data_IF_598593836264
#
_entry.id   IF_598593836264
#
_cell.length_a   1.000
_cell.length_b   1.000
_cell.length_c   1.000
_cell.angle_alpha   90.00
_cell.angle_beta   90.00
_cell.angle_gamma   90.00
#
_symmetry.space_group_name_H-M   'P 1'
#
loop_
_entity.id
_entity.type
_entity.pdbx_description
1 polymer ?
#
# COMPACT_ATOMS: atom_id res chain seq x y z
N UNK A 1 3.56 12.56 7.90
CA UNK A 1 2.33 12.66 8.94
C UNK A 1 1.03 12.49 7.53
N UNK A 2 0.70 11.35 6.79
CA UNK A 2 0.00 10.96 5.99
C UNK A 2 -1.42 10.58 6.35
N UNK A 3 -2.01 11.71 5.86
CA UNK A 3 -3.52 11.78 6.48
C UNK A 3 -4.69 10.40 5.52
N UNK A 4 -4.40 9.63 5.74
CA UNK A 4 -5.34 8.62 5.32
C UNK A 4 -6.91 8.84 5.31
N UNK A 5 -7.50 9.87 5.39
CA UNK A 5 -8.91 10.30 5.20
C UNK A 5 -9.51 10.76 4.14
N UNK A 6 -9.17 9.65 3.34
CA UNK A 6 -10.02 10.58 1.69
C UNK A 6 -11.50 9.91 2.45
N UNK A 7 -12.46 10.35 2.98
CA UNK A 7 -14.03 10.99 2.90
C UNK A 7 -14.43 11.29 1.85
N UNK A 8 -15.64 10.58 0.74
CA UNK A 8 -16.88 10.85 -0.01
C UNK A 8 -17.95 9.97 0.66
N UNK A 9 -18.85 10.97 0.97
CA UNK A 9 -20.10 10.52 1.14
C UNK A 9 -21.25 10.87 -0.01
N UNK A 10 -21.48 9.81 -0.92
CA UNK A 10 -22.67 9.44 -1.57
C UNK A 10 -22.99 11.07 -2.61
N UNK A 11 -23.95 10.82 -3.78
CA UNK A 11 -24.37 9.09 -3.99
C UNK A 11 -23.05 8.61 -4.84
N UNK A 12 -23.23 7.30 -5.64
CA UNK A 12 -22.41 6.72 -6.52
C UNK A 12 -21.38 7.51 -6.89
N UNK A 13 -20.26 7.57 -6.29
CA UNK A 13 -19.18 8.31 -6.54
C UNK A 13 -18.39 8.43 -7.92
N UNK A 14 -18.94 9.15 -9.26
CA UNK A 14 -18.40 8.65 -10.37
C UNK A 14 -16.67 9.05 -10.33
N UNK A 15 -16.59 9.86 -9.61
CA UNK A 15 -15.40 10.83 -9.64
C UNK A 15 -14.57 10.91 -8.07
N UNK A 16 -13.62 10.80 -8.03
CA UNK A 16 -13.07 11.24 -7.00
C UNK A 16 -11.56 11.94 -7.31
N UNK A 17 -11.62 13.36 -6.60
CA UNK A 17 -10.68 14.52 -6.88
C UNK A 17 -9.51 14.92 -5.81
N UNK A 18 -8.58 14.76 -6.52
CA UNK A 18 -7.06 14.69 -5.82
C UNK A 18 -6.28 15.41 -5.81
N UNK A 19 -5.91 16.27 -5.05
CA UNK A 19 -5.08 17.29 -5.16
C UNK A 19 -3.51 17.18 -3.96
N UNK A 20 -2.10 16.98 -4.83
CA UNK A 20 -1.46 16.57 -4.55
C UNK A 20 -0.56 17.88 -4.34
N UNK A 21 0.21 18.29 -2.97
CA UNK A 21 1.15 19.55 -2.52
C UNK A 21 2.48 19.05 -1.88
N UNK A 22 3.36 19.68 -1.95
CA UNK A 22 4.84 19.05 -1.94
C UNK A 22 4.64 18.62 -0.21
N UNK A 23 4.26 19.08 0.70
CA UNK A 23 4.21 19.17 2.16
C UNK A 23 4.01 17.74 2.25
N UNK A 24 3.31 16.87 1.30
CA UNK A 24 2.35 15.36 1.18
C UNK A 24 3.81 14.36 0.86
N UNK A 25 4.37 14.64 0.71
CA UNK A 25 5.51 13.54 0.12
C UNK A 25 4.43 12.94 -1.60
N UNK A 26 5.60 11.72 -2.01
CA UNK A 26 4.63 11.27 -3.00
C UNK A 26 3.62 10.50 -2.70
N UNK A 27 2.01 10.54 -3.45
CA UNK A 27 0.66 10.11 -3.30
C UNK A 27 0.99 8.66 -4.11
N UNK A 28 0.98 7.42 -3.65
CA UNK A 28 0.46 6.55 -4.49
C UNK A 28 -0.43 6.00 -4.24
N UNK A 29 -1.57 5.57 -5.06
CA UNK A 29 -2.83 5.22 -4.88
C UNK A 29 -2.77 3.95 -5.38
N UNK A 30 -3.43 2.76 -4.87
CA UNK A 30 -3.19 1.25 -4.97
C UNK A 30 -4.97 0.75 -5.00
N UNK A 31 -4.92 0.14 -5.96
CA UNK A 31 -6.44 -0.93 -5.71
C UNK A 31 -6.07 -2.03 -4.99
N UNK A 32 -7.15 -2.51 -3.85
CA UNK A 32 -6.75 -3.57 -3.06
C UNK A 32 -6.61 -4.86 -3.89
N UNK A 33 -7.14 -5.21 -4.52
CA UNK A 33 -7.41 -5.99 -5.20
C UNK A 33 -7.34 -6.34 -6.91
N UNK A 34 -6.79 -4.95 -7.44
CA UNK A 34 -6.14 -5.01 -9.19
C UNK A 34 -5.01 -4.23 -8.61
N UNK A 35 -3.77 -4.75 -9.63
CA UNK A 35 -2.58 -3.90 -9.57
C UNK A 35 -2.78 -2.64 -10.31
N UNK A 36 -3.62 -1.54 -10.24
CA UNK A 36 -3.89 -0.62 -10.76
C UNK A 36 -2.96 0.46 -9.91
N UNK A 37 -2.42 1.19 -10.59
CA UNK A 37 -1.63 2.27 -9.65
C UNK A 37 -1.76 3.31 -10.23
N UNK A 38 -1.50 4.73 -9.24
CA UNK A 38 -1.25 6.11 -10.01
C UNK A 38 -0.06 7.05 -9.16
N UNK A 39 0.99 7.67 -9.37
CA UNK A 39 1.24 7.82 -8.51
C UNK A 39 1.63 9.99 -8.95
N UNK A 40 2.06 10.80 -8.22
CA UNK A 40 2.34 11.71 -8.16
C UNK A 40 3.35 12.49 -7.42
N UNK A 41 4.00 13.15 -7.62
CA UNK A 41 5.15 13.70 -7.51
C UNK A 41 6.22 14.98 -7.74
N UNK A 42 7.02 15.77 -7.09
CA UNK A 42 7.87 16.75 -7.86
C UNK A 42 9.41 15.53 -8.17
N UNK A 43 9.53 15.43 -9.62
CA UNK A 43 10.23 14.68 -9.88
C UNK A 43 11.42 15.75 -10.51
N UNK A 44 11.64 17.02 -10.60
CA UNK A 44 12.83 18.26 -10.28
C UNK A 44 13.15 18.01 -12.06
N UNK A 45 12.69 17.53 -12.49
CA UNK A 45 12.75 17.23 -14.49
C UNK A 45 11.90 18.57 -14.69
N UNK A 46 12.91 18.73 -15.77
CA UNK A 46 12.79 20.16 -16.70
C UNK A 46 12.16 19.16 -19.12
N UNK A 47 11.69 20.06 -18.86
CA UNK A 47 11.24 19.42 -20.37
C UNK A 47 10.24 19.92 -21.17
N UNK A 48 10.66 20.79 -22.51
CA UNK A 48 9.82 21.45 -23.57
C UNK A 48 8.33 21.10 -23.98
N UNK A 49 8.71 19.65 -24.06
CA UNK A 49 7.57 18.94 -24.19
C UNK A 49 6.13 18.84 -23.38
N UNK A 50 6.49 18.97 -21.85
CA UNK A 50 5.76 18.96 -20.99
C UNK A 50 5.20 20.46 -19.94
N UNK A 51 6.15 21.42 -21.43
CA UNK A 51 5.36 23.11 -20.87
C UNK A 51 6.56 24.00 -20.49
N UNK A 52 7.73 23.07 -19.81
CA UNK A 52 9.22 24.49 -19.66
C UNK A 52 9.72 24.99 -20.62
N UNK A 53 10.30 25.98 -20.24
CA UNK A 53 11.60 26.62 -21.21
C UNK A 53 12.17 26.07 -21.54
N UNK A 54 12.98 25.54 -20.92
CA UNK A 54 14.38 24.65 -21.05
C UNK A 54 14.30 23.28 -20.65
N UNK A 55 14.78 22.28 -21.84
CA UNK A 55 15.12 20.62 -21.01
C UNK A 55 16.57 20.24 -20.92
N UNK A 56 16.59 19.86 -19.28
CA UNK A 56 17.48 19.43 -18.83
C UNK A 56 18.02 17.90 -18.74
N UNK A 57 18.89 17.18 -18.35
CA UNK A 57 19.02 16.03 -18.47
C UNK A 57 18.58 14.83 -17.92
N UNK A 58 17.68 15.58 -16.63
CA UNK A 58 17.07 14.71 -15.90
C UNK A 58 15.51 14.52 -17.17
N UNK A 59 14.97 15.63 -17.58
CA UNK A 59 13.86 15.63 -18.31
C UNK A 59 14.16 14.64 -19.56
N UNK A 60 15.21 14.84 -19.95
CA UNK A 60 15.36 13.69 -21.47
C UNK A 60 15.47 12.49 -20.68
N UNK A 61 15.95 12.29 -19.55
CA UNK A 61 16.04 10.64 -19.38
C UNK A 61 14.28 10.37 -19.15
N UNK A 62 13.40 10.97 -18.41
CA UNK A 62 12.36 10.84 -18.03
C UNK A 62 11.52 10.75 -19.24
N UNK A 63 11.51 11.39 -20.26
CA UNK A 63 11.26 11.45 -21.51
C UNK A 63 11.01 10.18 -22.53
N UNK A 64 12.87 9.68 -22.24
CA UNK A 64 13.39 8.17 -22.81
C UNK A 64 12.62 7.29 -22.11
N UNK A 65 12.48 7.17 -20.78
CA UNK A 65 11.54 6.38 -19.84
C UNK A 65 10.13 6.39 -20.62
N UNK A 66 9.55 7.35 -20.96
CA UNK A 66 8.32 7.60 -20.64
C UNK A 66 7.85 6.74 -22.42
N UNK A 67 8.91 7.31 -23.39
CA UNK A 67 8.94 6.45 -24.97
C UNK A 67 8.71 5.27 -25.01
N UNK A 68 9.42 4.49 -24.18
CA UNK A 68 10.30 3.45 -24.22
C UNK A 68 9.43 2.42 -23.13
N UNK A 69 8.81 2.98 -22.43
CA UNK A 69 8.74 2.02 -20.94
C UNK A 69 6.82 2.15 -20.46
N UNK A 70 6.23 3.40 -20.82
CA UNK A 70 4.77 3.37 -20.28
C UNK A 70 3.58 2.35 -21.17
N UNK A 71 4.11 2.08 -22.56
CA UNK A 71 3.75 0.97 -23.65
C UNK A 71 3.36 -0.23 -22.18
N UNK A 72 4.87 -0.65 -22.28
CA UNK A 72 4.96 -1.99 -21.39
C UNK A 72 4.32 -1.71 -20.21
N UNK A 73 4.43 -0.71 -19.22
CA UNK A 73 4.24 -0.68 -17.98
C UNK A 73 2.96 -0.13 -18.10
N UNK A 74 2.14 -0.04 -19.00
CA UNK A 74 0.15 0.41 -19.20
C UNK A 74 0.58 1.64 -18.01
N UNK A 75 1.24 2.75 -18.50
CA UNK A 75 1.22 3.77 -17.87
C UNK A 75 1.00 4.94 -18.46
N UNK A 76 0.38 6.32 -18.42
CA UNK A 76 0.09 7.47 -18.90
C UNK A 76 1.14 8.43 -18.10
N UNK A 77 1.46 9.09 -18.62
CA UNK A 77 2.16 10.16 -17.99
C UNK A 77 1.01 11.63 -18.08
N UNK A 78 1.13 12.32 -17.38
CA UNK A 78 0.42 13.64 -17.47
C UNK A 78 1.46 15.04 -16.65
N UNK A 79 1.69 15.77 -17.20
CA UNK A 79 1.69 17.11 -17.34
C UNK A 79 1.08 17.73 -16.83
N UNK A 80 1.58 19.24 -16.25
CA UNK A 80 0.52 19.96 -15.77
C UNK A 80 0.10 20.98 -16.63
N UNK A 81 -1.04 21.18 -16.83
CA UNK A 81 -1.48 22.88 -17.59
C UNK A 81 -1.04 23.69 -17.06
N UNK A 82 -0.62 24.39 -16.25
CA UNK A 82 0.23 25.50 -15.87
C UNK A 82 1.49 25.50 -15.18
N UNK A 83 2.29 26.12 -14.68
CA UNK A 83 3.55 25.88 -14.08
C UNK A 83 3.77 25.60 -13.00
N UNK A 84 4.11 24.43 -12.29
CA UNK A 84 4.17 24.06 -11.17
C UNK A 84 4.91 24.67 -9.72
N UNK A 85 5.84 25.83 -10.78
CA UNK A 85 6.71 26.57 -9.38
C UNK A 85 6.46 27.71 -10.31
N UNK A 86 5.54 28.79 -9.92
CA UNK A 86 5.45 30.03 -10.86
C UNK A 86 6.40 30.87 -11.39
N UNK A 87 7.55 30.91 -9.57
CA UNK A 87 8.43 32.05 -9.40
C UNK A 87 9.17 31.98 -11.05
N UNK A 88 10.01 30.83 -11.36
CA UNK A 88 10.40 30.33 -12.40
C UNK A 88 9.57 30.06 -13.56
N UNK A 89 8.20 29.69 -13.33
CA UNK A 89 6.97 29.39 -14.77
C UNK A 89 7.72 28.08 -15.13
N UNK A 90 8.45 26.91 -14.25
CA UNK A 90 8.68 25.63 -14.46
C UNK A 90 7.49 24.69 -14.23
N UNK A 91 7.50 23.71 -15.04
CA UNK A 91 6.35 22.36 -14.76
C UNK A 91 7.20 21.00 -14.30
N UNK A 92 7.59 21.00 -12.59
CA UNK A 92 8.21 20.48 -12.03
C UNK A 92 7.51 19.17 -11.34
N UNK A 93 6.00 19.29 -11.28
CA UNK A 93 5.26 18.06 -10.29
C UNK A 93 4.29 17.38 -11.38
N UNK A 94 4.29 16.04 -11.76
CA UNK A 94 3.88 15.16 -12.90
C UNK A 94 2.84 14.25 -12.03
N UNK A 95 1.66 13.32 -12.91
CA UNK A 95 1.44 12.32 -12.71
C UNK A 95 1.31 11.70 -13.53
N UNK A 96 1.99 10.23 -12.89
CA UNK A 96 1.76 8.88 -13.89
C UNK A 96 0.80 8.36 -13.48
N UNK A 97 -0.25 7.55 -14.11
CA UNK A 97 -1.32 6.82 -13.67
C UNK A 97 -0.86 5.39 -14.61
N UNK A 98 -1.90 4.48 -14.36
CA UNK A 98 -2.09 2.90 -15.37
C UNK A 98 -3.59 3.60 -16.56
N UNK A 99 -3.45 3.36 -17.36
CA UNK A 99 -3.78 3.69 -18.37
C UNK A 99 -5.43 3.40 -18.52
N UNK A 100 -5.85 2.32 -17.59
CA UNK A 100 -7.12 2.03 -17.28
C UNK A 100 -7.63 2.87 -16.11
N UNK A 101 -6.86 3.50 -15.85
CA UNK A 101 -7.28 5.00 -15.03
C UNK A 101 -7.43 6.07 -15.22
N UNK A 102 -9.03 6.28 -15.58
CA UNK A 102 -9.23 7.93 -16.68
C UNK A 102 -8.95 8.95 -15.84
N UNK A 103 -8.70 9.69 -16.05
CA UNK A 103 -8.76 10.96 -15.56
C UNK A 103 -9.63 11.97 -16.38
N UNK A 104 -10.50 12.38 -15.24
CA UNK A 104 -11.75 13.14 -15.87
C UNK A 104 -11.70 14.56 -16.07
N UNK A 105 -11.17 15.36 -15.65
CA UNK A 105 -10.64 16.73 -15.70
C UNK A 105 -9.54 16.86 -16.62
N UNK A 106 -8.83 16.31 -16.81
CA UNK A 106 -7.42 16.24 -17.82
C UNK A 106 -8.27 17.16 -19.05
N UNK A 107 -7.32 18.30 -19.42
CA UNK A 107 -7.29 19.08 -20.88
C UNK A 107 -6.20 18.85 -21.92
N UNK A 108 -6.21 18.42 -23.03
CA UNK A 108 -5.32 17.89 -23.54
C UNK A 108 -4.39 17.14 -23.14
N UNK A 109 -4.32 15.89 -21.84
CA UNK A 109 -3.45 14.88 -21.20
C UNK A 109 -2.72 15.90 -20.72
N UNK A 110 -3.28 16.75 -20.30
CA UNK A 110 -3.03 17.79 -19.07
C UNK A 110 -3.69 17.67 -17.98
N UNK A 111 -3.25 17.87 -16.27
CA UNK A 111 -3.52 18.13 -15.36
C UNK A 111 -3.62 19.40 -14.94
N UNK A 112 -4.74 19.30 -14.04
CA UNK A 112 -4.61 21.55 -13.40
C UNK A 112 -3.66 21.58 -12.64
N UNK A 113 -4.14 22.24 -12.03
CA UNK A 113 -3.10 23.53 -11.16
C UNK A 113 -3.69 24.24 -9.85
N UNK A 114 -3.31 24.04 -8.63
CA UNK A 114 -4.08 25.08 -7.60
C UNK A 114 -2.87 25.94 -6.94
N UNK A 115 -3.55 27.04 -7.03
CA UNK A 115 -2.30 27.43 -5.91
C UNK A 115 -2.51 26.79 -4.29
N UNK A 116 -1.32 27.07 -3.29
CA UNK A 116 -1.63 27.20 -1.87
C UNK A 116 -0.51 28.11 -0.94
N UNK A 117 -0.58 27.82 -0.13
CA UNK A 117 0.56 28.47 1.31
C UNK A 117 1.96 27.60 0.72
N UNK A 118 2.64 27.39 -0.78
CA UNK A 118 3.81 26.85 -0.92
C UNK A 118 4.14 27.95 -2.10
N UNK A 119 5.46 27.93 -2.42
CA UNK A 119 6.46 28.46 -3.54
C UNK A 119 6.16 27.56 -4.98
N UNK A 120 5.48 26.36 -4.52
CA UNK A 120 5.08 25.40 -5.70
C UNK A 120 3.57 25.42 -6.20
N UNK A 121 2.78 25.34 -6.92
CA UNK A 121 1.30 24.82 -6.97
C UNK A 121 0.91 23.56 -7.07
N UNK A 122 0.06 22.84 -6.07
CA UNK A 122 -0.53 21.96 -6.35
C UNK A 122 -1.27 21.56 -7.44
N UNK A 123 -0.78 20.02 -7.91
CA UNK A 123 -1.50 18.93 -9.08
C UNK A 123 -2.77 18.91 -8.54
N UNK A 124 -3.44 18.91 -9.46
CA UNK A 124 -4.93 18.63 -9.36
C UNK A 124 -5.68 17.63 -10.26
N UNK A 125 -6.57 16.86 -9.88
CA UNK A 125 -6.79 15.66 -10.73
C UNK A 125 -8.04 14.84 -10.65
N UNK A 126 -8.63 14.65 -10.98
CA UNK A 126 -10.18 13.76 -10.75
C UNK A 126 -10.06 12.52 -11.68
N UNK A 127 -10.05 11.32 -10.46
CA UNK A 127 -10.10 9.63 -11.11
C UNK A 127 -11.38 9.24 -11.21
N UNK A 128 -12.05 9.04 -12.93
CA UNK A 128 -13.37 8.34 -12.91
C UNK A 128 -13.19 7.19 -11.99
N UNK A 129 -13.92 6.63 -11.21
CA UNK A 129 -14.18 5.56 -10.12
C UNK A 129 -15.52 4.46 -10.79
N UNK A 130 -15.65 4.97 -11.86
CA UNK A 130 -16.88 3.85 -11.91
C UNK A 130 -16.38 2.71 -12.09
N UNK A 131 -15.54 2.49 -13.11
CA UNK A 131 -14.86 1.94 -13.81
C UNK A 131 -13.63 1.09 -12.91
N UNK A 132 -13.50 1.71 -12.21
CA UNK A 132 -12.01 1.26 -11.14
C UNK A 132 -12.66 0.12 -9.69
N UNK A 133 -13.82 0.39 -9.19
CA UNK A 133 -14.55 0.01 -8.22
C UNK A 133 -15.21 -0.59 -8.15
N UNK A 134 -16.06 -0.70 -9.29
CA UNK A 134 -17.61 -1.31 -9.22
C UNK A 134 -18.30 -0.03 -8.31
N UNK A 135 -18.37 1.28 -8.19
CA UNK A 135 -18.53 2.12 -7.30
C UNK A 135 -18.11 1.84 -5.72
N UNK A 136 -17.50 2.92 -5.45
CA UNK A 136 -17.23 2.85 -3.81
C UNK A 136 -17.96 2.65 -3.13
N UNK A 137 -18.87 1.12 -2.86
CA UNK A 137 -19.21 1.04 -1.34
C UNK A 137 -18.15 1.12 -0.33
N UNK A 138 -18.20 2.01 0.42
CA UNK A 138 -17.88 1.85 1.71
C UNK A 138 -17.87 0.85 2.86
N UNK A 139 -17.47 -0.40 1.97
CA UNK A 139 -16.97 -1.38 3.35
C UNK A 139 -16.30 -1.21 3.68
N UNK A 140 -15.91 -0.78 5.23
CA UNK A 140 -15.46 -0.67 5.97
C UNK A 140 -14.67 -1.99 6.16
N UNK A 141 -14.14 -2.61 5.49
CA UNK A 141 -13.40 -4.16 6.05
C UNK A 141 -11.80 -3.60 6.87
N UNK A 142 -12.38 -3.92 7.72
CA UNK A 142 -11.40 -4.11 9.03
C UNK A 142 -10.84 -5.32 8.04
N UNK A 143 -9.58 -5.10 6.96
CA UNK A 143 -8.28 -5.71 7.17
C UNK A 143 -7.54 -7.04 8.20
N UNK A 144 -8.17 -7.67 8.39
CA UNK A 144 -7.75 -8.52 9.60
C UNK A 144 -6.95 -9.77 8.91
N UNK A 145 -5.57 -9.06 8.80
CA UNK A 145 -4.73 -9.73 8.41
C UNK A 145 -4.85 -11.45 9.26
N UNK A 146 -4.99 -12.70 8.72
CA UNK A 146 -4.67 -13.63 8.88
C UNK A 146 -3.52 -14.16 8.76
N UNK A 147 -2.75 -15.04 10.09
CA UNK A 147 -1.51 -15.64 9.98
C UNK A 147 -1.20 -16.94 9.47
N UNK A 148 -1.62 -17.49 8.13
CA UNK A 148 -1.81 -18.33 7.20
C UNK A 148 0.01 -19.41 7.60
N UNK A 149 0.64 -18.76 7.76
CA UNK A 149 1.56 -19.59 8.40
C UNK A 149 1.59 -20.58 9.55
N UNK A 150 1.17 -20.06 10.37
CA UNK A 150 0.73 -20.58 11.51
C UNK A 150 -0.86 -21.25 11.58
N UNK A 151 -1.41 -21.19 10.78
CA UNK A 151 -2.63 -22.22 10.41
C UNK A 151 -2.79 -23.13 10.95
N UNK A 152 -3.55 -23.74 11.19
CA UNK A 152 -3.86 -25.01 12.28
C UNK A 152 -5.00 -25.97 10.99
N UNK A 153 -4.11 -26.19 9.76
CA UNK A 153 -5.11 -26.51 8.79
C UNK A 153 -5.89 -28.10 9.08
N UNK A 154 -5.65 -28.97 9.90
CA UNK A 154 -6.62 -29.88 10.21
C UNK A 154 -7.61 -29.50 11.06
N UNK A 155 -7.86 -28.17 11.93
CA UNK A 155 -8.54 -27.85 12.35
C UNK A 155 -9.63 -27.29 11.21
N UNK A 156 -9.23 -26.85 10.51
CA UNK A 156 -9.46 -25.65 9.22
C UNK A 156 -10.25 -26.96 8.47
N UNK A 157 -9.80 -27.91 8.16
CA UNK A 157 -10.59 -28.61 7.84
C UNK A 157 -11.30 -29.54 8.28
N UNK A 158 -11.25 -29.99 9.43
CA UNK A 158 -12.52 -30.09 10.35
C UNK A 158 -13.43 -29.73 10.15
N UNK A 159 -13.27 -28.45 10.03
CA UNK A 159 -14.50 -27.20 10.79
C UNK A 159 -15.34 -27.49 9.43
N UNK A 160 -14.47 -27.56 7.75
CA UNK A 160 -15.01 -26.99 6.76
C UNK A 160 -16.33 -27.99 6.09
N UNK A 161 -15.27 -29.96 6.69
CA UNK A 161 -16.32 -31.23 6.64
C UNK A 161 -17.35 -30.70 7.09
N UNK A 162 -17.40 -30.64 8.27
CA UNK A 162 -18.24 -30.85 9.70
C UNK A 162 -19.61 -29.46 9.33
N UNK A 163 -19.08 -28.18 8.61
CA UNK A 163 -20.06 -27.07 7.87
C UNK A 163 -20.68 -27.72 6.44
N UNK A 164 -19.85 -28.49 5.82
CA UNK A 164 -20.54 -28.59 4.83
C UNK A 164 -21.47 -30.10 4.56
N UNK A 165 -21.26 -30.76 5.60
CA UNK A 165 -22.60 -31.60 5.94
C UNK A 165 -23.23 -31.80 6.81
N UNK A 166 -23.86 -30.17 7.59
CA UNK A 166 -24.13 -30.27 7.90
C UNK A 166 -25.16 -29.26 7.14
N UNK A 167 -24.76 -27.80 6.45
CA UNK A 167 -25.29 -26.85 5.98
C UNK A 167 -25.52 -26.71 4.23
N UNK A 168 -24.95 -27.77 3.51
CA UNK A 168 -24.15 -27.39 2.36
C UNK A 168 -24.60 -28.58 1.24
N UNK A 169 -25.40 -29.59 1.26
CA UNK A 169 -25.12 -31.14 0.12
C UNK A 169 -25.71 -29.78 -0.82
N UNK A 170 -24.79 -30.06 -2.01
CA UNK A 170 -24.87 -29.71 -3.17
C UNK A 170 -26.13 -30.87 -3.62
N UNK A 171 -27.09 -30.31 -4.30
CA UNK A 171 -27.96 -31.77 -4.73
C UNK A 171 -26.78 -32.49 -6.10
N UNK A 172 -26.72 -33.59 -6.01
CA UNK A 172 -26.40 -34.73 -6.87
C UNK A 172 -27.01 -34.66 -8.09
N UNK A 173 -27.96 -33.61 -8.40
CA UNK A 173 -28.49 -33.42 -9.61
C UNK A 173 -27.81 -32.94 -10.75
N UNK A 174 -28.01 -33.03 -12.16
CA UNK A 174 -26.87 -32.51 -13.03
C UNK A 174 -27.90 -31.14 -13.53
N UNK A 175 -28.79 -31.23 -13.39
CA UNK A 175 -29.55 -29.89 -13.87
C UNK A 175 -29.87 -28.71 -12.97
N UNK A 176 -28.70 -28.19 -12.50
CA UNK A 176 -28.99 -26.84 -12.01
C UNK A 176 -29.00 -25.59 -12.90
N UNK A 177 -29.79 -25.08 -12.31
CA UNK A 177 -30.29 -23.88 -13.24
C UNK A 177 -28.83 -22.83 -12.47
N UNK A 178 -28.23 -21.59 -13.34
CA UNK A 178 -27.27 -20.69 -12.93
C UNK A 178 -27.22 -20.37 -11.99
N UNK A 179 -28.28 -20.09 -12.00
CA UNK A 179 -28.81 -18.90 -10.41
C UNK A 179 -28.70 -19.95 -9.05
N UNK A 180 -29.15 -20.93 -9.32
CA UNK A 180 -28.81 -21.83 -8.41
C UNK A 180 -27.17 -22.47 -8.07
N UNK A 181 -26.59 -22.73 -9.22
CA UNK A 181 -25.47 -22.57 -9.07
C UNK A 181 -24.45 -21.52 -8.42
N UNK A 182 -24.74 -19.93 -8.63
CA UNK A 182 -24.28 -19.10 -8.26
C UNK A 182 -24.45 -19.35 -6.42
N UNK A 183 -25.80 -19.77 -6.12
CA UNK A 183 -26.28 -19.74 -4.92
C UNK A 183 -25.32 -20.60 -4.24
N UNK A 184 -24.58 -21.61 -4.61
CA UNK A 184 -23.75 -22.75 -3.79
C UNK A 184 -22.95 -22.35 -3.83
N UNK A 185 -22.35 -21.73 -4.56
CA UNK A 185 -21.08 -20.78 -4.99
C UNK A 185 -20.80 -19.67 -3.42
N UNK A 186 -21.46 -18.65 -3.74
CA UNK A 186 -21.67 -17.89 -2.18
C UNK A 186 -21.73 -18.64 -1.49
N UNK A 187 -23.16 -19.44 -0.73
CA UNK A 187 -22.35 -20.52 0.04
C UNK A 187 -21.63 -20.79 0.39
N UNK A 188 -20.67 -21.53 -0.68
CA UNK A 188 -19.62 -22.18 -0.23
C UNK A 188 -18.36 -21.38 0.10
N UNK A 189 -18.53 -19.79 -0.13
CA UNK A 189 -17.48 -18.83 -0.08
C UNK A 189 -17.76 -18.56 1.30
N UNK A 190 -19.13 -18.33 1.93
CA UNK A 190 -19.32 -17.82 3.60
C UNK A 190 -19.14 -19.19 4.18
N UNK A 191 -18.70 -20.58 3.88
CA UNK A 191 -18.63 -21.54 4.67
C UNK A 191 -16.96 -21.19 5.00
N UNK A 192 -16.32 -20.99 3.76
CA UNK A 192 -14.86 -20.94 3.71
C UNK A 192 -14.13 -19.62 4.69
N UNK A 193 -15.29 -18.47 4.64
CA UNK A 193 -14.90 -17.29 4.99
C UNK A 193 -15.27 -17.76 6.78
N UNK A 194 -15.97 -18.31 6.93
CA UNK A 194 -16.40 -18.91 8.47
C UNK A 194 -15.77 -19.75 8.98
N UNK A 195 -14.47 -20.68 8.28
CA UNK A 195 -13.96 -21.47 8.49
C UNK A 195 -12.39 -20.64 9.05
N UNK A 196 -12.28 -19.48 8.04
CA UNK A 196 -11.02 -19.08 8.38
C UNK A 196 -11.07 -18.39 9.25
N UNK A 197 -12.26 -17.48 9.71
CA UNK A 197 -12.20 -16.28 11.24
C UNK A 197 -12.24 -17.21 12.17
N UNK A 198 -12.78 -18.63 12.26
CA UNK A 198 -12.91 -19.20 13.79
C UNK A 198 -11.37 -20.19 14.23
N UNK A 199 -11.12 -20.62 13.06
CA UNK A 199 -9.66 -21.52 12.89
C UNK A 199 -8.69 -20.71 12.85
N UNK A 200 -8.31 -19.75 11.89
CA UNK A 200 -6.92 -19.15 11.78
C UNK A 200 -6.55 -18.48 12.83
N UNK A 201 -5.34 -18.49 13.12
CA UNK A 201 -4.89 -17.50 13.81
C UNK A 201 -5.01 -15.82 13.13
N UNK A 202 -5.66 -14.81 14.09
CA UNK A 202 -5.41 -13.31 13.34
C UNK A 202 -3.82 -12.79 13.51
N UNK A 203 -3.06 -12.04 12.87
CA UNK A 203 -2.13 -11.38 12.99
C UNK A 203 -2.49 -10.13 14.23
N UNK A 204 -2.14 -10.51 15.55
CA UNK A 204 -2.17 -9.73 16.08
C UNK A 204 -1.16 -8.10 15.23
N UNK A 205 -1.68 -6.94 14.96
CA UNK A 205 -0.98 -5.81 14.45
C UNK A 205 -0.13 -5.54 15.39
N UNK A 206 1.28 -5.50 15.05
CA UNK A 206 2.63 -5.60 15.82
C UNK A 206 2.42 -4.26 16.12
N UNK A 207 1.77 -3.24 17.53
CA UNK A 207 1.72 -2.26 17.50
C UNK A 207 2.40 -1.23 16.91
N UNK A 208 1.93 -0.51 16.09
CA UNK A 208 3.17 0.49 15.23
C UNK A 208 4.07 1.04 16.57
N UNK A 209 5.42 1.65 15.33
CA UNK A 209 6.15 1.95 16.46
C UNK A 209 5.93 3.50 16.81
N UNK A 210 4.75 4.11 16.33
CA UNK A 210 3.65 5.36 17.30
C UNK A 210 3.69 4.84 18.71
N UNK A 211 3.09 3.42 18.76
CA UNK A 211 2.07 3.10 20.23
C UNK A 211 3.34 3.80 21.38
N UNK A 212 4.46 3.69 21.67
CA UNK A 212 4.97 4.44 22.69
C UNK A 212 4.68 5.79 23.20
N UNK A 213 3.88 6.62 21.97
CA UNK A 213 3.49 7.73 22.00
C UNK A 213 1.96 8.44 22.25
N UNK A 214 1.58 6.83 22.55
CA UNK A 214 0.21 6.55 22.70
C UNK A 214 -0.78 6.43 23.92
N UNK A 215 -0.83 7.21 24.50
CA UNK A 215 -1.44 7.48 25.75
C UNK A 215 -2.99 7.42 25.80
N UNK A 216 -3.82 7.14 27.01
CA UNK A 216 -5.70 7.69 26.89
C UNK A 216 -5.63 8.97 26.63
N UNK A 217 -4.98 10.01 26.77
CA UNK A 217 -5.64 11.35 26.73
C UNK A 217 -5.53 11.46 24.84
N UNK A 218 -4.72 11.03 24.77
CA UNK A 218 -3.92 11.05 22.90
C UNK A 218 -5.53 10.03 22.26
N UNK A 219 -5.93 8.71 22.78
CA UNK A 219 -6.48 7.97 22.75
C UNK A 219 -8.40 8.59 22.69
N UNK A 220 -8.73 9.35 23.37
CA UNK A 220 -10.39 9.85 24.24
C UNK A 220 -9.96 11.30 23.15
N UNK A 221 -9.23 11.54 22.88
CA UNK A 221 -9.08 13.08 22.02
C UNK A 221 -8.96 12.90 20.22
N UNK A 222 -8.33 11.36 19.78
CA UNK A 222 -8.67 10.87 18.68
C UNK A 222 -10.28 10.21 18.52
N UNK A 223 -10.76 9.52 19.91
CA UNK A 223 -11.92 9.32 19.45
C UNK A 223 -13.50 10.59 19.60
N UNK A 224 -12.99 11.39 20.07
CA UNK A 224 -13.80 12.50 20.56
C UNK A 224 -13.86 13.26 19.00
N UNK A 225 -12.56 13.15 18.59
CA UNK A 225 -12.15 14.20 16.87
C UNK A 225 -12.96 13.30 16.11
N UNK A 226 -13.04 11.69 15.79
CA UNK A 226 -13.83 11.12 15.30
C UNK A 226 -15.37 10.97 14.90
N UNK A 227 -15.36 11.12 16.58
CA UNK A 227 -16.81 11.83 16.50
C UNK A 227 -17.59 12.85 16.05
N UNK A 228 -16.72 14.19 16.34
CA UNK A 228 -17.37 15.13 15.76
C UNK A 228 -16.84 15.23 14.55
N UNK A 229 -16.35 14.58 13.33
CA UNK A 229 -16.22 14.44 12.10
C UNK A 229 -17.25 13.68 11.61
N UNK A 230 -17.47 12.57 12.29
CA UNK A 230 -19.04 12.22 12.09
C UNK A 230 -20.35 13.02 11.94
N UNK A 231 -20.36 13.41 13.01
CA UNK A 231 -21.44 14.54 13.66
C UNK A 231 -21.80 15.84 12.14
N UNK A 232 -20.13 16.31 12.02
CA UNK A 232 -20.01 17.42 10.91
C UNK A 232 -20.86 16.66 9.89
N UNK A 233 -20.49 15.62 9.25
CA UNK A 233 -20.61 15.00 7.80
C UNK A 233 -22.52 14.20 8.01
N UNK A 234 -23.00 14.38 9.14
CA UNK A 234 -24.32 14.14 9.33
C UNK A 234 -24.98 15.44 8.67
N UNK A 235 -24.46 16.24 9.48
CA UNK A 235 -25.03 17.90 9.66
C UNK A 235 -25.16 18.02 7.77
N UNK A 236 -24.02 18.37 7.55
CA UNK A 236 -23.69 18.16 5.99
C UNK A 236 -24.64 17.24 5.35
N UNK A 237 -24.80 16.65 5.64
CA UNK A 237 -25.48 15.09 4.67
C UNK A 237 -26.62 15.81 4.57
N UNK A 238 -27.35 16.22 6.03
CA UNK A 238 -28.80 16.57 5.59
C UNK A 238 -29.23 17.93 4.90
N UNK A 239 -28.19 18.91 5.06
CA UNK A 239 -28.53 20.21 5.24
C UNK A 239 -28.27 20.77 3.73
N UNK A 240 -29.24 20.95 2.84
CA UNK A 240 -29.37 21.82 1.94
C UNK A 240 -28.92 23.27 1.85
N UNK A 241 -28.01 23.76 2.29
CA UNK A 241 -27.76 25.62 2.56
C UNK A 241 -28.12 25.65 3.91
N UNK A 242 -26.83 26.47 4.42
CA UNK A 242 -27.50 28.19 5.04
C UNK A 242 -27.93 27.87 6.57
N UNK A 243 -28.63 27.22 6.91
CA UNK A 243 -29.49 27.03 8.31
C UNK A 243 -28.71 26.52 9.61
N UNK A 244 -27.35 25.46 9.35
CA UNK A 244 -26.25 24.74 10.22
C UNK A 244 -25.56 25.51 10.25
N UNK A 245 -24.96 26.50 9.59
CA UNK A 245 -23.81 27.38 9.22
C UNK A 245 -22.85 27.57 10.65
N UNK A 246 -23.59 27.73 11.32
CA UNK A 246 -23.18 28.15 12.94
C UNK A 246 -22.54 26.96 13.44
N UNK A 247 -23.36 25.77 13.20
CA UNK A 247 -22.86 24.90 14.05
C UNK A 247 -21.92 24.35 13.46
N UNK A 248 -22.17 23.62 12.51
CA UNK A 248 -20.69 23.81 10.99
C UNK A 248 -19.25 24.58 11.79
N UNK A 249 -19.27 25.81 11.50
CA UNK A 249 -18.37 26.43 12.34
C UNK A 249 -18.01 26.31 13.85
N UNK A 250 -18.64 26.14 14.58
CA UNK A 250 -18.58 25.65 16.03
C UNK A 250 -17.68 24.06 16.16
N UNK A 251 -18.46 23.27 15.46
CA UNK A 251 -18.27 21.85 14.91
C UNK A 251 -16.51 21.76 14.59
N UNK A 252 -15.76 22.68 13.46
CA UNK A 252 -15.00 23.04 13.21
C UNK A 252 -14.10 23.42 14.36
N UNK A 253 -14.54 24.61 14.43
CA UNK A 253 -13.49 25.15 15.68
C UNK A 253 -12.90 24.46 17.26
N UNK A 254 -13.99 23.37 17.45
CA UNK A 254 -13.88 22.07 18.40
C UNK A 254 -12.95 21.13 17.61
N UNK A 255 -12.88 20.74 16.42
CA UNK A 255 -11.90 20.22 15.73
C UNK A 255 -10.87 20.60 15.57
N UNK A 256 -10.28 22.18 15.88
CA UNK A 256 -9.13 23.11 15.30
C UNK A 256 -8.44 22.74 17.44
N UNK A 257 -9.34 23.02 18.01
CA UNK A 257 -9.25 22.87 19.45
C UNK A 257 -8.37 21.32 19.96
N UNK A 258 -9.44 20.52 19.52
CA UNK A 258 -8.91 19.42 19.67
C UNK A 258 -7.39 18.77 19.28
N UNK A 259 -7.16 18.99 17.94
CA UNK A 259 -5.85 19.10 17.30
C UNK A 259 -4.81 20.05 17.53
N UNK A 260 -5.03 21.05 18.38
CA UNK A 260 -3.91 21.74 19.49
C UNK A 260 -3.59 20.83 20.64
N UNK A 261 -4.52 20.28 21.64
CA UNK A 261 -4.53 19.83 22.52
C UNK A 261 -3.96 18.14 21.94
N UNK A 262 -4.16 17.64 20.90
CA UNK A 262 -3.25 16.94 20.82
C UNK A 262 -1.91 16.59 20.03
N UNK A 263 -1.75 17.92 19.38
CA UNK A 263 -0.23 17.75 18.95
C UNK A 263 0.36 18.28 20.32
N UNK A 264 -0.29 18.95 21.51
CA UNK A 264 0.47 19.36 22.56
C UNK A 264 0.63 18.05 23.52
N UNK A 265 0.22 17.05 23.54
CA UNK A 265 0.18 16.16 24.39
C UNK A 265 0.53 14.76 23.55
N UNK A 266 0.92 14.99 22.51
CA UNK A 266 2.09 14.61 21.16
C UNK A 266 3.47 14.59 21.79
N UNK A 267 3.32 16.23 22.04
CA UNK A 267 5.07 16.52 22.19
C UNK A 267 5.37 16.66 23.78
N UNK A 268 4.75 16.69 24.62
CA UNK A 268 4.65 15.88 25.69
C UNK A 268 5.33 14.81 26.29
N UNK A 269 4.54 13.41 25.72
CA UNK A 269 4.78 12.39 25.57
C UNK A 269 5.79 11.51 25.07
N UNK A 270 6.14 12.61 23.82
CA UNK A 270 7.49 12.74 22.90
C UNK A 270 8.63 13.00 24.28
N UNK A 271 8.36 14.29 24.73
CA UNK A 271 9.45 14.77 25.41
C UNK A 271 9.61 13.95 26.77
N UNK A 272 8.46 13.53 27.33
CA UNK A 272 8.90 12.69 28.71
C UNK A 272 9.59 11.34 28.16
N UNK A 273 8.99 10.79 27.13
CA UNK A 273 9.98 9.65 27.06
C UNK A 273 11.24 9.64 26.67
N UNK A 274 11.47 10.70 25.69
CA UNK A 274 13.35 10.99 25.53
C UNK A 274 13.87 11.73 26.88
N UNK A 275 13.31 12.27 27.64
CA UNK A 275 14.11 12.45 29.20
C UNK A 275 14.27 11.29 30.54
N UNK A 276 13.18 10.56 29.53
CA UNK A 276 13.36 9.20 30.62
C UNK A 276 14.23 8.46 29.71
N UNK A 277 14.63 8.11 28.70
CA UNK A 277 15.45 7.91 27.69
C UNK A 277 17.33 8.11 28.13
N UNK A 278 16.96 9.83 28.28
CA UNK A 278 18.58 10.55 28.79
C UNK A 278 18.81 10.04 30.40
N UNK A 279 17.34 9.94 31.30
CA UNK A 279 17.71 9.63 32.95
C UNK A 279 18.90 8.26 32.80
N UNK A 280 18.06 7.46 32.02
CA UNK A 280 18.84 5.90 32.33
C UNK A 280 20.30 6.07 31.48
N UNK A 281 21.01 7.27 31.30
CA UNK A 281 22.14 7.21 30.85
C UNK A 281 23.17 7.46 31.84
N UNK A 282 23.88 6.11 32.38
CA UNK A 282 24.66 7.10 33.87
C UNK A 282 25.92 7.09 33.32
N UNK A 283 26.72 8.49 33.55
CA UNK A 283 27.89 8.43 33.32
C UNK A 283 29.53 8.07 33.65
N UNK A 284 28.73 7.42 34.85
CA UNK A 284 29.53 6.83 36.22
C UNK A 284 29.63 5.15 35.50
N UNK A 285 28.85 4.91 34.33
CA UNK A 285 29.10 3.59 33.39
C UNK A 285 29.65 3.49 32.33
N UNK A 286 31.41 4.11 32.24
CA UNK A 286 31.51 4.31 31.27
C UNK A 286 31.39 3.23 30.04
N UNK A 287 31.57 1.68 30.38
CA UNK A 287 31.54 0.68 29.77
C UNK A 287 29.79 0.83 28.39
N UNK A 288 28.91 1.53 29.30
CA UNK A 288 27.17 1.67 28.84
C UNK A 288 27.21 2.97 28.13
N UNK A 289 27.72 3.69 28.78
CA UNK A 289 27.48 5.22 28.63
C UNK A 289 27.43 5.69 27.12
N UNK A 290 28.16 5.29 26.09
CA UNK A 290 28.57 5.75 24.83
C UNK A 290 27.94 4.83 23.96
N UNK A 291 28.13 3.49 24.11
CA UNK A 291 26.71 2.46 23.12
C UNK A 291 25.37 3.48 23.54
N UNK A 292 24.97 3.76 24.67
CA UNK A 292 23.42 3.99 24.99
C UNK A 292 23.33 5.37 24.24
N UNK A 293 24.20 6.27 24.41
CA UNK A 293 24.13 7.49 23.94
C UNK A 293 24.23 6.98 21.98
N UNK A 294 25.19 6.59 21.62
CA UNK A 294 24.93 6.36 20.04
C UNK A 294 23.78 5.50 19.65
N UNK A 295 23.36 4.82 20.50
CA UNK A 295 21.68 4.47 19.56
C UNK A 295 21.12 5.45 20.19
N UNK A 296 20.77 6.73 20.69
CA UNK A 296 20.06 7.71 20.58
C UNK A 296 20.36 8.46 19.59
N UNK A 297 21.56 9.33 19.48
CA UNK A 297 21.78 9.79 18.53
C UNK A 297 22.54 9.68 17.06
N UNK A 298 22.85 8.05 16.97
CA UNK A 298 23.44 8.03 15.92
C UNK A 298 21.89 7.77 14.94
N UNK A 299 22.07 8.62 13.83
CA UNK A 299 21.03 7.72 12.72
C UNK A 299 21.70 6.78 12.42
N UNK A 300 20.87 5.28 12.03
CA UNK A 300 21.35 4.26 11.57
C UNK A 300 21.54 5.02 10.14
N UNK A 301 22.62 4.11 9.50
CA UNK A 301 23.69 4.25 8.51
C UNK A 301 22.33 4.06 7.62
N UNK A 302 21.96 4.37 6.53
CA UNK A 302 21.23 4.22 5.49
C UNK A 302 21.23 2.79 4.97
N UNK A 303 20.02 1.45 5.13
CA UNK A 303 20.90 0.13 4.66
C UNK A 303 21.51 0.50 3.39
N UNK A 304 22.22 0.18 3.28
CA UNK A 304 23.04 0.48 2.21
C UNK A 304 23.16 -0.80 1.51
N UNK A 305 22.43 -1.72 0.12
CA UNK A 305 22.58 -3.14 -0.20
C UNK A 305 23.45 -2.65 -0.93
N UNK A 306 24.95 -3.00 -0.56
CA UNK A 306 25.91 -2.90 -1.54
C UNK A 306 25.87 -4.14 -2.81
N UNK A 307 25.79 -5.17 -2.35
CA UNK A 307 25.41 -6.05 -3.58
C UNK A 307 24.63 -7.24 -2.86
N UNK A 308 23.98 -7.87 -4.11
CA UNK A 308 22.81 -8.59 -4.28
C UNK A 308 23.27 -9.96 -4.00
N UNK A 309 23.91 -11.22 -3.49
CA UNK A 309 24.18 -12.36 -3.69
C UNK A 309 23.31 -13.57 -3.36
N UNK A 310 23.26 -14.28 -4.55
CA UNK A 310 21.98 -15.43 -4.84
C UNK A 310 22.98 -16.74 -5.31
N UNK A 311 22.80 -17.26 -4.77
CA UNK A 311 23.49 -19.00 -4.53
C UNK A 311 22.91 -19.61 -5.56
N UNK A 312 23.43 -20.15 -6.19
CA UNK A 312 23.77 -20.77 -7.70
C UNK A 312 23.26 -21.95 -6.96
N UNK A 313 21.80 -22.53 -7.07
CA UNK A 313 20.75 -23.37 -6.88
C UNK A 313 20.00 -24.23 -7.38
N UNK A 314 19.79 -25.68 -7.72
CA UNK A 314 18.33 -25.87 -8.70
C UNK A 314 17.06 -25.46 -8.36
N UNK A 315 17.07 -24.23 -7.92
CA UNK A 315 15.33 -23.32 -8.00
C UNK A 315 15.47 -22.47 -9.29
N UNK A 316 13.85 -22.30 -10.06
CA UNK A 316 13.77 -22.34 -11.77
C UNK A 316 14.13 -20.58 -11.54
N UNK A 317 13.82 -20.16 -10.14
CA UNK A 317 14.11 -18.64 -9.87
C UNK A 317 15.41 -18.22 -10.12
N UNK A 318 16.50 -18.89 -9.41
CA UNK A 318 18.00 -18.67 -9.80
C UNK A 318 18.51 -19.51 -10.79
N UNK A 319 17.87 -20.02 -11.62
CA UNK A 319 18.16 -20.76 -13.13
C UNK A 319 18.42 -19.54 -14.29
N UNK A 320 16.86 -18.67 -14.13
CA UNK A 320 16.23 -17.72 -14.49
C UNK A 320 17.51 -16.56 -14.76
N UNK A 321 17.53 -16.42 -13.45
CA UNK A 321 18.23 -15.52 -12.93
C UNK A 321 20.12 -15.37 -13.39
N UNK A 322 20.42 -17.01 -13.11
CA UNK A 322 21.52 -17.16 -13.82
C UNK A 322 21.79 -17.34 -15.25
N UNK A 323 21.24 -17.54 -16.21
CA UNK A 323 21.04 -17.48 -17.29
C UNK A 323 21.14 -16.34 -17.84
N UNK A 324 20.24 -14.97 -17.43
CA UNK A 324 20.10 -13.69 -17.61
C UNK A 324 21.67 -13.08 -16.94
N UNK A 325 22.82 -13.43 -16.10
CA UNK A 325 23.46 -12.76 -15.56
C UNK A 325 24.51 -13.61 -14.68
N UNK A 326 24.72 -14.47 -15.53
CA UNK A 326 26.18 -15.85 -15.49
C UNK A 326 27.24 -14.79 -15.74
N UNK A 327 27.74 -13.57 -16.53
CA UNK A 327 28.79 -13.45 -16.50
C UNK A 327 28.97 -12.37 -15.19
N UNK A 328 28.37 -12.37 -14.29
CA UNK A 328 28.38 -11.81 -12.72
C UNK A 328 28.53 -13.28 -11.64
N UNK A 329 28.97 -14.31 -12.06
CA UNK A 329 28.87 -15.03 -11.03
C UNK A 329 30.53 -15.44 -10.58
N UNK A 330 30.42 -15.17 -9.29
CA UNK A 330 31.68 -15.54 -8.12
C UNK A 330 31.72 -16.49 -7.64
N UNK A 331 32.53 -17.45 -7.13
CA UNK A 331 32.21 -18.15 -5.94
C UNK A 331 31.06 -19.04 -6.27
N UNK A 332 30.55 -19.83 -7.05
CA UNK A 332 29.20 -20.14 -7.44
C UNK A 332 27.72 -19.74 -6.59
N UNK A 333 28.05 -18.01 -6.40
CA UNK A 333 27.22 -16.89 -6.38
C UNK A 333 27.21 -16.00 -7.56
N UNK A 334 25.91 -15.52 -7.76
CA UNK A 334 25.46 -14.09 -8.31
C UNK A 334 25.82 -13.17 -7.70
N UNK A 335 26.52 -12.03 -7.84
CA UNK A 335 26.97 -11.65 -7.22
C UNK A 335 26.61 -9.75 -8.39
N UNK A 336 25.54 -8.94 -7.83
CA UNK A 336 24.82 -7.83 -8.42
C UNK A 336 24.87 -7.24 -7.67
N UNK A 337 26.04 -5.99 -8.18
CA UNK A 337 26.65 -5.14 -7.34
C UNK A 337 25.97 -3.70 -8.37
N UNK A 338 25.10 -3.55 -9.61
CA UNK A 338 24.69 -2.20 -10.19
C UNK A 338 23.75 -1.95 -9.84
N UNK A 339 23.24 -0.80 -9.45
CA UNK A 339 21.76 -0.49 -9.28
C UNK A 339 20.56 -0.75 -9.90
N UNK A 340 20.54 -0.92 -11.13
CA UNK A 340 19.18 -1.38 -12.55
C UNK A 340 19.09 -2.80 -12.38
N UNK A 341 20.03 -3.26 -11.76
CA UNK A 341 20.13 -4.88 -12.18
C UNK A 341 20.06 -5.14 -10.58
N UNK A 342 20.15 -4.88 -9.76
CA UNK A 342 19.18 -5.37 -8.05
C UNK A 342 17.71 -4.87 -8.38
N UNK A 343 17.54 -3.62 -8.99
CA UNK A 343 15.89 -3.02 -8.84
C UNK A 343 15.55 -4.54 -9.74
N UNK A 344 15.88 -4.90 -11.15
CA UNK A 344 15.26 -5.94 -11.97
C UNK A 344 15.38 -7.04 -11.40
N UNK A 345 15.93 -7.78 -10.41
CA UNK A 345 16.35 -9.26 -9.74
C UNK A 345 15.26 -9.24 -8.41
N UNK A 346 14.97 -8.00 -7.77
CA UNK A 346 14.15 -7.83 -6.99
C UNK A 346 12.62 -7.22 -7.30
N UNK A 347 12.72 -7.09 -8.58
CA UNK A 347 11.42 -6.99 -9.26
C UNK A 347 11.01 -8.23 -9.52
N UNK A 348 11.84 -9.36 -10.04
CA UNK A 348 11.54 -10.74 -10.64
C UNK A 348 11.63 -11.61 -9.36
N UNK A 349 11.79 -11.37 -8.59
CA UNK A 349 11.73 -11.66 -7.11
C UNK A 349 10.29 -11.64 -6.04
N UNK A 350 9.84 -10.45 -6.33
CA UNK A 350 8.43 -9.82 -6.27
C UNK A 350 7.39 -11.05 -6.60
N UNK A 351 7.85 -10.31 -8.25
CA UNK A 351 7.23 -11.33 -9.67
C UNK A 351 6.59 -12.52 -9.23
N UNK A 352 7.77 -13.56 -8.62
CA UNK A 352 7.79 -14.66 -7.87
C UNK A 352 6.58 -15.04 -6.96
N UNK A 353 7.06 -14.33 -5.76
CA UNK A 353 5.52 -14.20 -4.90
C UNK A 353 4.48 -13.65 -5.08
N UNK A 354 4.22 -12.84 -6.03
CA UNK A 354 3.02 -12.11 -6.35
C UNK A 354 2.00 -12.95 -7.57
N UNK A 355 3.15 -13.46 -8.19
CA UNK A 355 2.33 -13.86 -9.74
C UNK A 355 1.25 -14.76 -9.51
N UNK A 356 0.27 -15.07 -10.34
CA UNK A 356 -0.80 -16.36 -10.15
C UNK A 356 -0.36 -17.53 -10.68
N UNK A 357 1.15 -17.12 -11.54
CA UNK A 357 1.36 -18.73 -12.51
C UNK A 357 2.27 -19.31 -11.49
N UNK A 358 2.37 -19.23 -10.16
CA UNK A 358 3.12 -19.78 -9.24
C UNK A 358 1.69 -21.07 -8.27
N UNK A 359 0.57 -20.81 -8.61
CA UNK A 359 -0.61 -21.26 -7.92
C UNK A 359 -1.56 -22.18 -8.87
N UNK A 360 -0.68 -22.38 -9.54
CA UNK A 360 -1.44 -23.56 -10.75
C UNK A 360 -1.37 -24.50 -10.37
N UNK A 361 -2.93 -24.73 -9.84
CA UNK A 361 -2.75 -26.38 -9.86
C UNK A 361 -2.89 -27.13 -10.71
N UNK A 362 -2.33 -28.74 -11.48
CA UNK A 362 -2.29 -29.81 -12.14
C UNK A 362 -1.02 -29.61 -13.14
N UNK A 363 -0.13 -28.81 -12.91
CA UNK A 363 1.52 -29.04 -13.18
C UNK A 363 1.99 -30.32 -12.80
N UNK A 364 3.13 -30.86 -13.95
CA UNK A 364 3.86 -31.59 -13.73
C UNK A 364 4.61 -31.65 -12.07
N UNK A 365 5.01 -30.50 -12.27
CA UNK A 365 5.85 -30.31 -10.97
C UNK A 365 5.18 -30.68 -9.56
N UNK A 366 3.69 -30.16 -9.35
CA UNK A 366 2.84 -31.09 -8.09
C UNK A 366 2.47 -32.65 -7.90
N UNK A 367 2.89 -33.38 -9.80
CA UNK A 367 2.78 -34.08 -9.16
C UNK A 367 4.03 -35.03 -9.23
N UNK A 368 5.15 -34.84 -9.72
CA UNK A 368 7.07 -35.08 -9.04
C UNK A 368 6.80 -34.69 -7.76
N UNK A 369 6.12 -33.63 -7.37
CA UNK A 369 6.56 -33.13 -5.63
C UNK A 369 5.61 -34.66 -4.93
N UNK A 370 4.46 -34.65 -5.19
CA UNK A 370 3.68 -35.73 -4.42
C UNK A 370 4.40 -37.26 -4.60
N UNK A 371 4.75 -37.50 -5.70
CA UNK A 371 5.15 -38.72 -5.84
C UNK A 371 6.61 -38.76 -5.01
N UNK A 372 7.43 -37.82 -5.11
CA UNK A 372 8.66 -37.97 -3.88
C UNK A 372 8.14 -38.07 -2.35
N UNK A 373 7.09 -36.81 -2.28
CA UNK A 373 6.60 -37.26 -0.91
C UNK A 373 6.04 -38.19 -0.38
N UNK A 374 5.27 -38.91 -1.09
CA UNK A 374 5.02 -40.53 -1.06
C UNK A 374 6.03 -41.65 -0.94
N UNK A 375 7.27 -41.59 -1.44
CA UNK A 375 8.86 -42.08 -1.74
C UNK A 375 9.44 -42.11 -0.30
N UNK A 376 9.35 -40.93 0.15
CA UNK A 376 9.89 -39.93 1.46
C UNK A 376 9.03 -41.06 3.00
N UNK A 377 7.52 -40.82 3.02
CA UNK A 377 7.00 -41.31 3.60
C UNK A 377 6.59 -42.82 3.80
N UNK A 378 6.97 -43.73 2.63
CA UNK A 378 7.53 -45.10 2.43
C UNK A 378 8.89 -45.83 3.07
N UNK A 379 9.81 -44.58 3.11
CA UNK A 379 11.01 -44.95 3.75
C UNK A 379 11.27 -44.55 5.00
N UNK A 380 10.24 -43.78 5.62
CA UNK A 380 10.19 -43.48 7.15
C UNK A 380 9.18 -44.29 7.66
N UNK A 381 8.54 -45.16 7.06
CA UNK A 381 7.53 -46.11 7.77
C UNK A 381 8.15 -47.70 7.63
N UNK A 382 9.36 -48.03 7.27
CA UNK A 382 9.96 -48.84 6.97
C UNK A 382 11.61 -49.27 8.54
N UNK A 383 11.45 -48.00 8.74
CA UNK A 383 12.39 -48.21 9.85
C UNK A 383 11.75 -48.32 11.05
#
# INVERSE_FOLDING_TARGET
MLDENATVNAPICQHVRITWSLDKGTICLRSGDSRKSSGAGDLNTRNTIWGDKVTNERGTQLQSWEMQQCINNKAIFYPSKNPTFPSSGSYLNYCIADTRIKIGDSTNGRINTKAYDSDHNAITFEIETTALFNGLTNIEQKITTFNFRNANWRKFSEHIETSLTVDSSVPHNRNLTIEEIDKYIVKSEEIIMDAINKTIPKNERKNSIYHKYDNNIIKKLHADKSKLITILFKIISISKRTEYRNEVGQIKNIIKVINKELNKEFKRTVTAYWEAQVKEIDYRKSKEFFPKINKLLRTKPPLKIDNIKLKINNDEFNDKIYREYQHLEYNNEIIISEPTEKLEVIGKFLEKIYSKRYTNEGTEWKKKSRTNSKQVQTNVNKQ
#
